data_IF_587797362058
#
_entry.id   IF_587797362058
#
_cell.length_a   1.000
_cell.length_b   1.000
_cell.length_c   1.000
_cell.angle_alpha   90.00
_cell.angle_beta   90.00
_cell.angle_gamma   90.00
#
_symmetry.space_group_name_H-M   'P 1'
#
loop_
_entity.id
_entity.type
_entity.pdbx_description
1 polymer ?
#
# COMPACT_ATOMS: atom_id res chain seq x y z
N UNK A 1 -35.42 12.06 26.02
CA UNK A 1 -34.88 10.93 26.41
C UNK A 1 -34.33 10.34 24.65
N UNK A 2 -35.02 10.43 23.55
CA UNK A 2 -34.60 10.42 22.31
C UNK A 2 -33.26 11.05 21.67
N UNK A 3 -33.01 12.12 21.94
CA UNK A 3 -31.87 12.92 21.46
C UNK A 3 -30.48 12.95 22.23
N UNK A 4 -30.41 12.45 22.99
CA UNK A 4 -29.33 11.99 23.81
C UNK A 4 -28.38 10.61 22.58
N UNK A 5 -29.53 9.53 23.02
CA UNK A 5 -29.26 7.83 21.90
C UNK A 5 -29.01 8.48 20.21
N UNK A 6 -29.59 9.65 19.92
CA UNK A 6 -28.82 10.19 18.50
C UNK A 6 -27.37 10.37 18.46
N UNK A 7 -27.09 11.42 19.67
CA UNK A 7 -25.94 11.90 20.02
C UNK A 7 -24.96 11.11 20.03
N UNK A 8 -24.98 10.19 21.07
CA UNK A 8 -23.73 9.09 20.97
C UNK A 8 -23.81 8.18 20.01
N UNK A 9 -25.02 7.38 19.29
CA UNK A 9 -24.94 6.71 17.82
C UNK A 9 -24.00 7.90 16.96
N UNK A 10 -24.35 8.82 16.85
CA UNK A 10 -23.42 9.67 15.56
C UNK A 10 -22.28 9.73 16.06
N UNK A 11 -21.37 9.78 18.01
CA UNK A 11 -20.05 9.86 17.99
C UNK A 11 -19.35 8.50 17.31
N UNK A 12 -20.24 7.51 17.88
CA UNK A 12 -20.07 5.88 17.70
C UNK A 12 -19.69 5.70 16.24
N UNK A 13 -20.83 5.98 15.02
CA UNK A 13 -20.46 6.04 13.75
C UNK A 13 -19.54 6.27 12.80
N UNK A 14 -19.11 8.12 13.84
CA UNK A 14 -17.89 8.91 13.83
C UNK A 14 -16.57 7.77 13.78
N UNK A 15 -16.83 7.25 15.03
CA UNK A 15 -15.54 6.41 15.84
C UNK A 15 -15.28 5.74 14.87
N UNK A 16 -16.05 4.54 14.65
CA UNK A 16 -15.93 3.15 13.63
C UNK A 16 -15.24 3.82 11.97
N UNK A 17 -15.70 5.05 11.86
CA UNK A 17 -15.79 5.39 10.53
C UNK A 17 -13.66 5.62 10.06
N UNK A 18 -13.64 6.58 11.26
CA UNK A 18 -11.83 7.07 11.68
C UNK A 18 -11.67 5.96 11.76
N UNK A 19 -11.68 4.94 12.68
CA UNK A 19 -10.82 3.38 12.75
C UNK A 19 -10.51 2.33 11.35
N UNK A 20 -11.95 2.77 10.79
CA UNK A 20 -11.70 1.90 9.43
C UNK A 20 -10.87 2.66 8.66
N UNK A 21 -10.57 3.78 8.67
CA UNK A 21 -9.66 4.76 7.52
C UNK A 21 -8.47 4.87 8.22
N UNK A 22 -8.03 4.53 9.40
CA UNK A 22 -6.70 4.29 9.68
C UNK A 22 -6.02 2.51 9.52
N UNK A 23 -7.09 2.06 10.18
CA UNK A 23 -6.94 0.82 9.28
C UNK A 23 -6.64 0.98 7.73
N UNK A 24 -7.38 1.16 6.67
CA UNK A 24 -6.73 1.13 5.61
C UNK A 24 -5.46 1.82 5.45
N UNK A 25 -5.12 3.06 5.91
CA UNK A 25 -4.14 3.16 5.43
C UNK A 25 -2.88 2.68 6.23
N UNK A 26 -3.33 1.80 7.30
CA UNK A 26 -1.94 1.28 7.95
C UNK A 26 -1.83 -0.27 7.06
N UNK A 27 -2.41 -0.75 6.62
CA UNK A 27 -2.88 -1.86 5.63
C UNK A 27 -2.26 -1.16 4.21
N UNK A 28 -2.43 0.05 3.71
CA UNK A 28 -1.64 0.61 2.48
C UNK A 28 -0.15 0.90 2.69
N UNK A 29 -0.16 1.29 4.11
CA UNK A 29 1.09 1.30 4.10
C UNK A 29 2.45 0.39 4.33
N UNK A 30 1.66 -0.85 5.17
CA UNK A 30 1.94 -2.10 5.73
C UNK A 30 1.97 -2.71 4.09
N UNK A 31 1.06 -2.99 3.30
CA UNK A 31 1.35 -3.55 1.81
C UNK A 31 2.70 -3.10 1.04
N UNK A 32 3.12 -1.62 1.54
CA UNK A 32 3.83 -1.02 0.42
C UNK A 32 5.19 -0.85 1.05
N UNK A 33 5.53 -1.49 2.72
CA UNK A 33 6.80 -1.65 3.10
C UNK A 33 6.67 -2.99 2.50
N UNK A 34 5.98 -4.22 2.35
CA UNK A 34 6.40 -5.28 1.55
C UNK A 34 6.54 -5.08 0.18
N UNK A 35 6.27 -4.66 -0.37
CA UNK A 35 6.43 -4.13 -1.73
C UNK A 35 8.45 -3.37 -1.98
N UNK A 36 8.53 -3.06 -1.37
CA UNK A 36 9.93 -2.37 -0.98
C UNK A 36 10.61 -3.41 -0.62
N UNK A 37 10.54 -3.99 0.39
CA UNK A 37 11.01 -5.62 0.72
C UNK A 37 11.18 -6.69 -0.13
N UNK A 38 10.23 -6.86 -0.86
CA UNK A 38 10.19 -7.72 -1.72
C UNK A 38 11.19 -7.30 -3.19
N UNK A 39 11.53 -6.10 -3.79
CA UNK A 39 11.69 -5.17 -4.81
C UNK A 39 12.97 -5.85 -4.12
N UNK A 40 13.61 -5.07 -3.01
CA UNK A 40 15.13 -5.30 -2.09
C UNK A 40 15.68 -6.97 -2.31
N UNK A 41 14.74 -7.78 -1.75
CA UNK A 41 15.20 -9.50 -2.22
C UNK A 41 15.46 -9.12 -3.24
N UNK A 42 14.58 -9.06 -4.49
CA UNK A 42 14.80 -9.43 -6.15
C UNK A 42 15.73 -8.84 -6.33
N UNK A 43 16.35 -7.60 -6.03
CA UNK A 43 17.76 -6.97 -6.61
C UNK A 43 18.87 -7.93 -5.95
N UNK A 44 18.87 -8.24 -4.66
CA UNK A 44 19.94 -9.04 -4.14
C UNK A 44 19.63 -10.18 -4.84
N UNK A 45 18.73 -11.08 -5.16
CA UNK A 45 18.93 -12.48 -5.56
C UNK A 45 19.66 -11.95 -7.15
N UNK A 46 19.22 -11.28 -8.11
CA UNK A 46 19.41 -10.97 -9.26
C UNK A 46 21.22 -10.92 -9.66
N UNK A 47 21.59 -10.35 -8.51
CA UNK A 47 22.77 -10.28 -8.41
C UNK A 47 23.56 -11.43 -8.06
N UNK A 48 23.16 -12.32 -7.20
CA UNK A 48 24.19 -13.19 -6.83
C UNK A 48 23.89 -14.33 -7.98
N UNK A 49 22.52 -14.14 -9.07
CA UNK A 49 22.30 -14.87 -10.19
C UNK A 49 23.52 -14.39 -10.72
N UNK A 50 23.89 -13.11 -11.23
CA UNK A 50 24.77 -12.66 -12.22
C UNK A 50 26.28 -12.71 -12.15
N UNK A 51 26.55 -12.59 -10.81
CA UNK A 51 27.95 -12.90 -9.92
C UNK A 51 28.52 -14.20 -10.83
N UNK A 52 27.42 -15.20 -10.31
CA UNK A 52 27.57 -17.42 -10.93
C UNK A 52 27.71 -17.03 -12.32
N UNK A 53 27.23 -16.68 -13.21
CA UNK A 53 27.01 -16.11 -14.80
C UNK A 53 28.61 -15.95 -14.58
N UNK A 54 29.07 -14.55 -14.33
CA UNK A 54 30.47 -13.95 -14.27
C UNK A 54 31.22 -14.69 -14.10
N UNK A 55 31.21 -15.72 -13.25
CA UNK A 55 31.94 -17.19 -12.43
C UNK A 55 32.05 -17.82 -13.52
N UNK A 56 31.14 -18.36 -14.56
CA UNK A 56 30.97 -19.45 -15.55
C UNK A 56 31.19 -18.86 -16.46
N UNK A 57 31.90 -17.83 -17.31
CA UNK A 57 32.14 -16.94 -18.22
C UNK A 57 33.42 -16.58 -18.07
N UNK A 58 33.46 -15.93 -17.05
CA UNK A 58 35.05 -16.07 -16.64
C UNK A 58 36.22 -17.48 -16.71
N UNK A 59 35.39 -18.84 -16.37
CA UNK A 59 35.69 -19.67 -16.09
C UNK A 59 36.07 -20.37 -17.83
N UNK A 60 35.08 -20.32 -18.64
CA UNK A 60 35.31 -20.16 -20.09
C UNK A 60 36.31 -19.54 -20.83
N UNK A 61 35.88 -18.70 -20.66
CA UNK A 61 37.20 -17.62 -20.88
C UNK A 61 38.80 -18.28 -20.31
N UNK A 62 38.92 -18.44 -19.60
CA UNK A 62 40.54 -18.77 -18.86
C UNK A 62 40.30 -20.03 -19.84
N UNK A 63 39.45 -21.48 -19.24
CA UNK A 63 39.48 -22.52 -20.36
C UNK A 63 40.01 -22.00 -21.84
N UNK A 64 39.75 -21.07 -22.84
CA UNK A 64 40.11 -20.68 -23.73
C UNK A 64 41.38 -20.09 -24.14
N UNK A 65 41.90 -19.82 -23.10
CA UNK A 65 43.01 -18.79 -23.03
C UNK A 65 44.07 -19.21 -21.85
N UNK A 66 44.21 -19.40 -21.04
CA UNK A 66 45.19 -18.61 -19.72
C UNK A 66 45.27 -20.31 -19.70
N UNK A 67 44.32 -21.48 -19.31
CA UNK A 67 44.55 -22.73 -19.35
C UNK A 67 44.55 -23.73 -20.63
N UNK A 68 44.65 -23.23 -21.79
CA UNK A 68 44.13 -23.67 -23.37
C UNK A 68 45.62 -24.77 -22.83
N UNK A 69 46.91 -24.46 -22.63
CA UNK A 69 47.99 -25.62 -22.81
C UNK A 69 48.02 -26.20 -22.00
N UNK A 70 47.45 -26.57 -20.42
CA UNK A 70 47.30 -27.54 -19.74
C UNK A 70 46.08 -28.32 -19.50
N UNK A 71 45.03 -27.91 -20.46
CA UNK A 71 43.96 -28.44 -20.52
C UNK A 71 43.60 -30.12 -19.74
N UNK A 72 44.57 -31.40 -21.02
CA UNK A 72 44.63 -32.44 -20.57
C UNK A 72 44.66 -32.91 -19.28
N UNK A 73 45.40 -32.17 -18.17
CA UNK A 73 46.06 -32.51 -17.23
C UNK A 73 44.51 -31.92 -16.17
N UNK A 74 44.12 -31.08 -16.39
CA UNK A 74 43.07 -30.31 -15.52
C UNK A 74 41.75 -30.44 -16.14
N UNK A 75 41.30 -31.07 -17.14
CA UNK A 75 40.05 -31.36 -17.49
C UNK A 75 39.04 -32.05 -16.28
N UNK A 76 38.97 -33.13 -15.68
CA UNK A 76 38.06 -33.41 -14.40
C UNK A 76 38.02 -31.96 -13.95
N UNK A 77 38.98 -31.40 -13.08
CA UNK A 77 38.94 -30.33 -12.34
C UNK A 77 37.78 -29.14 -13.00
N UNK A 78 38.09 -28.98 -13.71
CA UNK A 78 37.35 -28.16 -14.61
C UNK A 78 35.86 -28.17 -14.89
N UNK A 79 35.65 -29.60 -15.05
CA UNK A 79 34.50 -29.89 -15.94
C UNK A 79 33.88 -30.17 -14.52
N UNK A 80 34.34 -30.28 -13.03
CA UNK A 80 33.68 -30.28 -11.84
C UNK A 80 33.59 -28.90 -11.29
N UNK A 81 34.31 -28.27 -11.69
CA UNK A 81 34.13 -26.90 -11.23
C UNK A 81 32.52 -26.53 -12.00
N UNK A 82 32.55 -26.48 -13.13
CA UNK A 82 31.81 -26.01 -14.50
C UNK A 82 30.28 -26.67 -13.65
N UNK A 83 30.18 -27.80 -13.63
CA UNK A 83 28.96 -28.14 -12.94
C UNK A 83 28.65 -27.83 -11.59
N UNK A 84 29.19 -27.94 -10.58
CA UNK A 84 28.94 -26.87 -9.03
C UNK A 84 28.76 -25.54 -9.62
N UNK A 85 29.23 -24.94 -10.64
CA UNK A 85 29.01 -23.47 -10.85
C UNK A 85 27.38 -23.36 -11.65
N UNK A 86 27.37 -24.50 -12.55
CA UNK A 86 25.85 -24.70 -13.23
C UNK A 86 24.62 -24.55 -12.31
N UNK A 87 24.98 -26.13 -11.15
CA UNK A 87 23.85 -26.17 -10.06
C UNK A 87 24.01 -25.17 -8.68
N UNK A 88 24.81 -24.59 -8.85
CA UNK A 88 24.88 -23.07 -7.88
C UNK A 88 23.79 -21.80 -8.59
N UNK A 89 24.17 -21.85 -10.14
CA UNK A 89 23.21 -20.69 -11.06
C UNK A 89 21.69 -21.27 -11.04
N UNK A 90 21.93 -22.63 -11.12
CA UNK A 90 19.71 -22.99 -11.32
C UNK A 90 19.34 -22.55 -9.61
N UNK A 91 19.80 -22.78 -8.93
CA UNK A 91 19.56 -22.78 -7.43
C UNK A 91 19.11 -21.30 -7.15
N UNK A 92 20.34 -20.39 -7.85
CA UNK A 92 19.72 -18.83 -7.64
C UNK A 92 18.78 -18.40 -8.33
N UNK A 93 18.68 -19.24 -10.12
CA UNK A 93 17.50 -18.43 -10.45
C UNK A 93 16.57 -19.09 -10.04
N UNK A 94 16.01 -20.23 -9.67
CA UNK A 94 14.50 -20.90 -8.81
C UNK A 94 14.76 -19.51 -7.74
N UNK A 95 15.92 -19.17 -7.07
CA UNK A 95 14.97 -18.45 -5.64
C UNK A 95 14.96 -17.43 -6.37
N UNK A 96 15.67 -16.86 -7.51
CA UNK A 96 15.20 -15.30 -8.10
C UNK A 96 13.66 -15.70 -9.11
N UNK A 97 13.48 -16.28 -9.35
CA UNK A 97 12.16 -17.55 -9.68
C UNK A 97 10.82 -17.02 -8.78
N UNK A 98 11.30 -17.53 -7.34
CA UNK A 98 10.24 -17.58 -6.60
C UNK A 98 10.53 -16.03 -5.91
N UNK A 99 11.22 -15.03 -5.61
CA UNK A 99 11.30 -13.73 -5.10
C UNK A 99 10.32 -12.84 -6.17
N UNK A 100 10.83 -13.08 -7.28
CA UNK A 100 9.69 -12.45 -8.49
C UNK A 100 8.09 -12.74 -8.26
N UNK A 101 8.28 -13.93 -7.84
CA UNK A 101 6.24 -14.53 -7.38
C UNK A 101 6.17 -13.88 -6.73
N UNK A 102 6.78 -13.38 -5.48
CA UNK A 102 6.76 -13.11 -4.03
C UNK A 102 6.20 -11.71 -4.64
N UNK A 103 7.45 -10.54 -5.18
CA UNK A 103 7.04 -9.75 -5.58
C UNK A 103 5.72 -8.99 -6.23
N UNK A 104 5.25 -10.03 -6.89
CA UNK A 104 4.28 -9.91 -7.73
C UNK A 104 2.36 -9.72 -6.74
N UNK A 105 3.24 -10.95 -6.39
CA UNK A 105 1.93 -11.12 -5.40
C UNK A 105 1.87 -9.81 -3.72
N UNK A 106 2.91 -9.13 -3.88
CA UNK A 106 2.97 -7.92 -2.46
C UNK A 106 2.14 -7.19 -3.13
N UNK A 107 2.67 -6.42 -4.90
CA UNK A 107 1.65 -5.89 -5.85
C UNK A 107 0.41 -6.02 -5.67
N UNK A 108 0.56 -6.93 -6.20
CA UNK A 108 -1.42 -7.15 -6.00
C UNK A 108 -1.62 -6.72 -4.58
N UNK A 109 -1.24 -7.16 -3.42
CA UNK A 109 -2.01 -7.23 -2.06
C UNK A 109 -1.82 -5.36 -2.13
N UNK A 110 -0.81 -4.56 -2.20
CA UNK A 110 -0.47 -3.11 -2.62
C UNK A 110 -1.38 -2.68 -3.15
N UNK A 111 -2.29 -3.32 -4.22
CA UNK A 111 -3.24 -2.39 -5.06
C UNK A 111 -4.65 -2.70 -4.23
N UNK A 112 -5.09 -3.75 -4.29
CA UNK A 112 -5.93 -4.29 -3.32
C UNK A 112 -6.22 -3.35 -2.05
N UNK A 113 -4.83 -3.27 -1.29
CA UNK A 113 -4.64 -2.17 -0.05
C UNK A 113 -5.38 -0.54 -0.18
N UNK A 114 -4.68 -0.09 -1.77
CA UNK A 114 -5.10 0.97 -2.50
C UNK A 114 -6.34 1.53 -2.41
N UNK A 115 -6.80 -0.07 -3.13
CA UNK A 115 -8.23 -0.01 -3.53
C UNK A 115 -9.32 0.60 -2.24
N UNK A 116 -8.70 -0.68 -1.46
CA UNK A 116 -10.05 -0.32 0.31
C UNK A 116 -9.38 1.00 0.68
N UNK A 117 -8.25 1.92 0.90
CA UNK A 117 -8.13 3.28 1.45
C UNK A 117 -8.89 4.22 0.57
N UNK A 118 -8.96 3.97 -0.97
CA UNK A 118 -9.88 4.95 -1.40
C UNK A 118 -11.31 4.73 -1.31
N UNK A 119 -11.73 3.64 -1.12
CA UNK A 119 -13.11 3.35 -0.50
C UNK A 119 -13.50 4.29 1.06
N UNK A 120 -12.53 3.50 1.51
CA UNK A 120 -12.67 4.17 3.26
C UNK A 120 -12.35 6.00 3.06
N UNK A 121 -11.73 6.50 2.83
CA UNK A 121 -11.79 7.77 2.02
C UNK A 121 -12.73 8.57 1.38
N UNK A 122 -13.04 8.00 0.75
CA UNK A 122 -14.87 8.81 -0.61
C UNK A 122 -15.70 8.30 0.99
N UNK A 123 -15.67 7.10 1.77
CA UNK A 123 -16.91 7.06 2.77
C UNK A 123 -16.90 8.28 3.20
N UNK A 124 -15.42 8.54 4.00
CA UNK A 124 -15.32 9.78 4.83
C UNK A 124 -15.78 11.39 4.39
N UNK A 125 -15.31 11.24 2.86
CA UNK A 125 -15.94 12.63 2.47
C UNK A 125 -17.00 12.49 2.40
N UNK A 126 -17.92 11.53 2.33
CA UNK A 126 -19.55 11.64 1.61
C UNK A 126 -19.91 11.68 3.22
N UNK A 127 -19.43 11.25 4.19
CA UNK A 127 -19.68 11.80 5.53
C UNK A 127 -19.75 13.00 6.08
N UNK A 128 -18.48 13.48 5.74
CA UNK A 128 -18.50 14.60 6.36
C UNK A 128 -19.24 16.17 5.79
N UNK A 129 -19.49 15.53 3.92
CA UNK A 129 -20.31 16.72 2.96
C UNK A 129 -22.07 16.17 3.89
N UNK A 130 -22.40 15.28 4.18
CA UNK A 130 -23.64 15.02 4.71
C UNK A 130 -23.61 16.28 6.12
N UNK A 131 -22.78 15.78 6.81
CA UNK A 131 -22.37 16.59 7.87
C UNK A 131 -22.54 18.23 8.08
N UNK A 132 -22.09 18.54 7.35
CA UNK A 132 -22.19 20.02 6.56
C UNK A 132 -22.96 20.32 6.24
N UNK A 133 -24.40 19.64 5.31
CA UNK A 133 -25.27 20.13 4.49
C UNK A 133 -26.51 20.12 6.34
N UNK A 134 -26.02 19.06 7.17
CA UNK A 134 -27.18 18.87 8.04
C UNK A 134 -26.83 20.20 8.92
N UNK A 135 -25.70 20.47 9.03
CA UNK A 135 -25.19 21.93 10.25
C UNK A 135 -26.10 22.74 9.57
N UNK A 136 -26.11 23.56 8.36
CA UNK A 136 -26.30 24.52 7.65
C UNK A 136 -27.82 24.41 7.57
N UNK A 137 -28.76 23.29 7.31
CA UNK A 137 -29.97 23.11 7.40
C UNK A 137 -30.43 23.47 8.83
N UNK A 138 -29.88 23.44 9.99
CA UNK A 138 -30.30 23.37 11.41
C UNK A 138 -29.79 25.28 11.52
N UNK A 139 -28.63 25.53 10.92
CA UNK A 139 -28.32 27.25 11.49
C UNK A 139 -29.73 27.91 10.44
N UNK A 140 -30.16 27.49 9.24
CA UNK A 140 -31.28 28.32 8.45
C UNK A 140 -32.76 28.05 9.00
N UNK A 141 -32.69 26.97 9.73
CA UNK A 141 -33.89 26.66 10.79
C UNK A 141 -33.72 27.18 11.69
N UNK A 142 -32.67 27.83 12.83
CA UNK A 142 -32.04 28.43 14.07
C UNK A 142 -32.71 30.12 13.28
N UNK A 143 -32.33 30.33 12.34
CA UNK A 143 -32.42 31.92 12.01
C UNK A 143 -33.92 31.85 11.75
N UNK A 144 -34.90 31.14 11.32
CA UNK A 144 -36.34 31.17 10.43
C UNK A 144 -36.76 31.57 12.34
N UNK A 145 -36.55 30.38 13.18
CA UNK A 145 -37.20 30.60 14.46
C UNK A 145 -36.83 31.90 15.25
N UNK A 146 -35.95 32.20 14.98
CA UNK A 146 -35.28 34.06 15.42
C UNK A 146 -36.10 35.33 14.60
N UNK A 147 -36.45 34.89 13.27
CA UNK A 147 -37.12 35.51 12.49
C UNK A 147 -39.11 35.41 13.22
N UNK A 148 -39.56 34.47 13.52
CA UNK A 148 -40.67 34.25 13.61
C UNK A 148 -40.90 34.81 14.92
N UNK A 149 -40.00 34.83 16.13
CA UNK A 149 -40.27 34.86 17.49
C UNK A 149 -39.88 36.75 17.44
N UNK A 150 -38.90 36.88 16.78
CA UNK A 150 -38.79 38.82 16.64
C UNK A 150 -40.04 39.17 15.64
N UNK A 151 -40.84 38.65 14.72
CA UNK A 151 -42.16 39.34 14.16
C UNK A 151 -43.60 40.01 15.32
N UNK A 152 -43.63 39.36 16.07
CA UNK A 152 -44.53 39.65 17.20
C UNK A 152 -43.98 41.15 17.77
N UNK A 153 -43.21 41.37 18.40
CA UNK A 153 -42.28 42.41 18.93
C UNK A 153 -42.06 43.97 18.33
N UNK A 154 -42.30 43.10 16.65
CA UNK A 154 -41.98 44.43 15.84
C UNK A 154 -43.10 44.72 15.25
N UNK A 155 -44.17 43.95 15.07
CA UNK A 155 -45.69 44.97 14.83
C UNK A 155 -46.25 45.20 15.90
N UNK A 156 -46.10 44.49 17.36
CA UNK A 156 -46.43 45.47 18.52
C UNK A 156 -46.18 46.64 18.63
N UNK A 157 -44.61 47.10 18.63
CA UNK A 157 -44.00 48.10 18.32
C UNK A 157 -44.49 49.11 17.29
N UNK A 158 -45.20 48.93 16.33
CA UNK A 158 -45.60 49.39 15.16
C UNK A 158 -47.09 50.19 15.15
N UNK A 159 -47.66 49.23 15.88
CA UNK A 159 -48.92 49.71 16.68
C UNK A 159 -49.18 50.77 17.44
N UNK A 160 -48.28 50.56 18.32
CA UNK A 160 -47.98 51.69 19.30
C UNK A 160 -48.07 53.09 19.23
N UNK A 161 -47.53 53.66 18.08
CA UNK A 161 -47.36 55.00 17.18
C UNK A 161 -48.61 55.36 16.79
#
# INVERSE_FOLDING_TARGET
MSMALSLDNAHALRRIRTLRLERAMLLAAGSRAAVDAAEAVVTQRSEEAQAIRGALDGLREAIGSTLAAELPRWVPLIFARQQRLAEQLARAEDKLLTACRRLDDARKALQHARVELAIAQRREQIADELARRARRRLEIERERKLEREAEPMSNAARSAR
#
